data_IF_292938012749
#
_entry.id   IF_292938012749
#
_cell.length_a   1.000
_cell.length_b   1.000
_cell.length_c   1.000
_cell.angle_alpha   90.00
_cell.angle_beta   90.00
_cell.angle_gamma   90.00
#
_symmetry.space_group_name_H-M   'P 1'
#
loop_
_entity.id
_entity.type
_entity.pdbx_description
1 polymer ?
#
# COMPACT_ATOMS: atom_id res chain seq x y z
N UNK A 1 11.00 22.52 -2.27
CA UNK A 1 11.16 22.71 -3.97
C UNK A 1 10.82 23.72 -4.42
N UNK A 2 11.00 24.30 -5.54
CA UNK A 2 10.29 25.52 -6.35
C UNK A 2 10.28 24.45 -7.79
N UNK A 3 9.01 24.61 -8.52
CA UNK A 3 8.73 24.64 -9.73
C UNK A 3 8.85 26.23 -10.35
N UNK A 4 9.33 26.39 -11.14
CA UNK A 4 9.39 27.59 -12.27
C UNK A 4 8.98 27.10 -13.91
N UNK A 5 7.67 27.49 -14.15
CA UNK A 5 6.96 26.99 -15.31
C UNK A 5 7.44 28.23 -16.57
N UNK A 6 7.42 27.53 -18.05
CA UNK A 6 7.88 28.52 -18.85
C UNK A 6 7.23 29.68 -18.71
N UNK A 7 5.72 30.03 -18.36
CA UNK A 7 5.07 31.37 -18.49
C UNK A 7 5.39 32.29 -17.12
N UNK A 8 6.28 31.69 -16.36
CA UNK A 8 6.95 32.60 -15.29
C UNK A 8 6.45 32.44 -14.18
N UNK A 9 5.02 31.53 -13.96
CA UNK A 9 4.73 30.67 -12.42
C UNK A 9 5.04 30.18 -11.67
N UNK A 10 5.12 30.53 -10.40
CA UNK A 10 6.21 30.14 -9.45
C UNK A 10 5.93 28.95 -8.13
N UNK A 11 5.87 27.85 -8.41
CA UNK A 11 5.11 27.38 -7.29
C UNK A 11 5.95 26.34 -6.27
N UNK A 12 5.81 26.59 -5.36
CA UNK A 12 6.31 26.71 -3.99
C UNK A 12 6.32 24.98 -3.52
N UNK A 13 6.88 24.33 -3.30
CA UNK A 13 6.48 23.02 -2.88
C UNK A 13 7.29 23.13 -1.42
N UNK A 14 6.82 23.44 0.01
CA UNK A 14 7.13 23.49 1.09
C UNK A 14 7.57 22.28 1.58
N UNK A 15 8.68 21.52 2.40
CA UNK A 15 9.09 20.65 2.76
C UNK A 15 8.04 19.93 4.14
N UNK A 16 8.09 18.88 4.33
CA UNK A 16 6.86 18.19 5.13
C UNK A 16 7.78 17.53 6.20
N UNK A 17 8.85 17.15 5.95
CA UNK A 17 10.08 16.83 7.42
C UNK A 17 11.31 16.94 6.66
N UNK A 18 12.42 17.20 7.71
CA UNK A 18 13.79 17.34 8.08
C UNK A 18 13.98 15.96 7.99
N UNK A 19 13.61 14.91 8.23
CA UNK A 19 13.94 13.82 8.49
C UNK A 19 14.45 12.89 7.38
N UNK A 20 15.53 12.32 6.77
CA UNK A 20 15.57 11.54 5.67
C UNK A 20 15.04 10.06 6.12
N UNK A 21 14.40 9.25 5.02
CA UNK A 21 14.52 7.98 5.18
C UNK A 21 15.46 7.34 4.99
N UNK A 22 15.89 6.21 5.64
CA UNK A 22 17.29 4.86 5.50
C UNK A 22 17.55 4.95 4.22
N UNK A 23 19.18 5.07 4.28
CA UNK A 23 19.75 4.57 3.02
C UNK A 23 19.15 3.23 2.66
N UNK A 24 18.91 2.96 1.40
CA UNK A 24 19.00 1.25 0.77
C UNK A 24 20.41 1.14 0.80
N UNK A 25 20.42 -0.62 0.92
CA UNK A 25 21.95 -1.19 1.30
C UNK A 25 21.78 -2.07 0.00
N UNK A 26 23.30 -2.09 -0.81
CA UNK A 26 23.45 -3.06 -1.85
C UNK A 26 23.51 -4.35 -1.55
N UNK A 27 22.65 -5.11 -2.14
CA UNK A 27 22.74 -6.85 -1.90
C UNK A 27 23.20 -7.46 -2.88
N UNK A 28 23.70 -8.83 -2.76
CA UNK A 28 24.06 -9.31 -4.20
C UNK A 28 22.81 -10.39 -4.62
N UNK A 29 22.65 -10.69 -5.64
CA UNK A 29 21.58 -11.56 -6.15
C UNK A 29 21.28 -12.48 -5.39
N UNK A 30 20.09 -12.86 -5.55
CA UNK A 30 19.21 -13.69 -4.98
C UNK A 30 18.80 -14.88 -5.75
N UNK A 31 19.46 -16.64 -5.49
CA UNK A 31 19.59 -17.24 -7.15
C UNK A 31 18.07 -17.73 -7.59
N UNK A 32 16.76 -17.71 -7.06
CA UNK A 32 15.80 -17.64 -7.36
C UNK A 32 15.34 -16.46 -8.18
N UNK A 33 16.03 -15.54 -7.92
CA UNK A 33 15.92 -14.13 -9.16
C UNK A 33 16.54 -14.33 -10.12
N UNK A 34 17.86 -14.99 -10.31
CA UNK A 34 18.50 -14.99 -11.65
C UNK A 34 18.29 -15.66 -12.89
N UNK A 35 18.08 -14.74 -13.76
CA UNK A 35 17.77 -15.21 -15.15
C UNK A 35 19.56 -16.16 -15.80
N UNK A 36 19.14 -16.72 -17.05
CA UNK A 36 19.97 -17.59 -17.80
C UNK A 36 21.12 -16.22 -18.30
N UNK A 37 20.80 -15.09 -18.50
CA UNK A 37 21.45 -14.20 -18.83
C UNK A 37 22.61 -13.18 -18.02
N UNK A 38 21.64 -13.09 -16.99
CA UNK A 38 22.64 -12.53 -16.07
C UNK A 38 23.34 -13.98 -15.47
N UNK A 39 23.39 -15.43 -14.95
CA UNK A 39 24.44 -15.61 -14.80
C UNK A 39 25.24 -15.81 -15.76
N UNK A 40 25.23 -16.14 -17.05
CA UNK A 40 26.00 -16.25 -18.08
C UNK A 40 27.41 -14.81 -17.81
N UNK A 41 26.85 -13.81 -17.60
CA UNK A 41 27.27 -12.88 -17.54
C UNK A 41 28.14 -12.70 -16.34
N UNK A 42 27.68 -13.10 -14.97
CA UNK A 42 28.23 -13.09 -13.39
C UNK A 42 29.46 -14.24 -13.67
N UNK A 43 28.76 -15.61 -14.05
CA UNK A 43 30.29 -16.46 -14.53
C UNK A 43 31.51 -15.95 -15.56
N UNK A 44 31.16 -15.24 -16.67
CA UNK A 44 32.33 -14.66 -17.27
C UNK A 44 33.03 -13.31 -16.62
N UNK A 45 32.28 -12.61 -15.69
CA UNK A 45 33.18 -11.39 -14.72
C UNK A 45 33.41 -12.20 -13.00
N UNK A 46 33.29 -13.50 -12.73
CA UNK A 46 34.02 -13.91 -11.51
C UNK A 46 35.26 -14.33 -11.21
N UNK A 47 35.71 -13.99 -10.28
CA UNK A 47 37.26 -13.99 -10.06
C UNK A 47 37.16 -15.61 -9.40
N UNK A 48 36.46 -16.43 -9.31
CA UNK A 48 36.12 -17.47 -8.52
C UNK A 48 36.66 -18.57 -9.33
N UNK A 49 37.59 -19.04 -8.10
CA UNK A 49 37.99 -20.56 -8.99
C UNK A 49 37.40 -21.36 -8.82
N UNK A 50 36.26 -22.07 -8.28
CA UNK A 50 35.40 -23.26 -8.17
C UNK A 50 33.94 -22.64 -8.29
N UNK A 51 33.23 -23.58 -8.96
CA UNK A 51 31.83 -23.34 -8.59
C UNK A 51 30.98 -23.28 -7.49
N UNK A 52 31.49 -23.96 -6.01
CA UNK A 52 31.28 -23.77 -5.12
C UNK A 52 31.29 -22.39 -4.51
N UNK A 53 32.93 -22.21 -4.48
CA UNK A 53 33.38 -20.71 -4.56
C UNK A 53 32.77 -19.69 -5.11
N UNK A 54 32.13 -19.94 -6.14
CA UNK A 54 31.46 -18.92 -7.34
C UNK A 54 29.96 -18.48 -6.43
N UNK A 55 29.10 -19.85 -6.14
CA UNK A 55 27.89 -19.92 -5.74
C UNK A 55 27.69 -19.28 -4.56
N UNK A 56 28.84 -19.17 -3.12
CA UNK A 56 28.66 -18.47 -1.94
C UNK A 56 29.41 -17.25 -2.17
N UNK A 57 30.02 -16.66 -2.79
CA UNK A 57 30.73 -15.81 -3.24
C UNK A 57 29.72 -14.60 -3.77
N UNK A 58 29.38 -14.78 -5.04
CA UNK A 58 28.05 -14.26 -5.69
C UNK A 58 26.74 -13.98 -5.65
N UNK A 59 26.25 -14.75 -4.89
CA UNK A 59 24.50 -14.99 -4.08
C UNK A 59 24.42 -15.11 -2.90
N UNK A 60 23.87 -14.22 -2.56
CA UNK A 60 22.45 -13.87 -0.96
C UNK A 60 22.41 -15.44 -0.45
N UNK A 61 22.56 -15.54 0.71
CA UNK A 61 22.03 -16.55 1.10
C UNK A 61 22.44 -18.03 0.89
N UNK A 62 23.72 -18.04 0.38
CA UNK A 62 24.07 -19.46 -0.15
C UNK A 62 25.54 -19.80 0.52
N UNK A 63 25.21 -20.91 1.66
CA UNK A 63 26.72 -21.03 2.11
C UNK A 63 26.85 -22.67 1.44
N UNK A 64 28.08 -23.02 2.29
CA UNK A 64 28.96 -24.36 1.72
C UNK A 64 28.27 -24.89 1.49
N UNK A 65 27.12 -25.72 2.20
CA UNK A 65 26.25 -26.89 2.50
C UNK A 65 25.27 -26.38 1.12
N UNK A 66 24.75 -25.86 1.06
CA UNK A 66 23.62 -25.19 0.00
C UNK A 66 24.48 -25.45 -1.25
N UNK A 67 25.60 -24.86 -1.57
CA UNK A 67 26.34 -24.90 -2.61
C UNK A 67 26.51 -25.88 -3.15
N UNK A 68 27.05 -27.23 -2.16
CA UNK A 68 27.26 -28.92 -2.38
C UNK A 68 25.92 -28.79 -2.61
N UNK A 69 24.49 -28.97 -2.37
CA UNK A 69 23.51 -29.47 -2.48
C UNK A 69 23.19 -29.09 -4.16
N UNK A 70 23.52 -27.75 -4.25
CA UNK A 70 23.10 -27.23 -5.83
C UNK A 70 23.92 -27.49 -7.23
N UNK A 71 25.65 -28.09 -6.76
CA UNK A 71 26.20 -28.46 -7.73
C UNK A 71 25.92 -30.34 -7.47
N UNK A 72 25.16 -30.97 -6.17
CA UNK A 72 24.90 -32.14 -6.65
C UNK A 72 23.60 -32.81 -7.26
N UNK A 73 22.89 -31.48 -7.11
CA UNK A 73 21.50 -31.41 -8.10
C UNK A 73 21.88 -31.22 -9.75
N UNK A 74 22.84 -30.48 -9.33
CA UNK A 74 23.30 -30.35 -11.21
C UNK A 74 23.78 -31.21 -11.74
N UNK A 75 24.30 -32.36 -11.10
CA UNK A 75 25.61 -33.31 -11.66
C UNK A 75 26.44 -32.90 -11.93
N UNK A 76 27.20 -31.85 -11.36
CA UNK A 76 28.60 -30.82 -11.44
C UNK A 76 29.73 -30.87 -10.61
N UNK A 77 30.30 -31.04 -10.75
CA UNK A 77 31.80 -31.10 -10.18
C UNK A 77 32.16 -30.00 -9.15
N UNK A 78 31.77 -29.58 -7.91
CA UNK A 78 32.22 -28.89 -7.06
C UNK A 78 33.46 -27.50 -7.32
N UNK A 79 34.53 -28.57 -7.73
CA UNK A 79 35.50 -28.11 -7.88
C UNK A 79 36.11 -27.88 -9.33
N UNK A 80 35.34 -27.78 -10.41
CA UNK A 80 35.56 -27.23 -11.04
C UNK A 80 35.11 -25.49 -11.82
N UNK A 81 36.40 -25.01 -12.64
CA UNK A 81 36.00 -23.50 -13.13
C UNK A 81 34.89 -23.04 -13.71
N UNK A 82 34.13 -22.40 -12.84
CA UNK A 82 33.10 -21.70 -13.52
C UNK A 82 32.85 -21.00 -15.02
N UNK A 83 34.32 -20.73 -15.38
CA UNK A 83 34.50 -20.11 -16.91
C UNK A 83 34.60 -21.21 -17.81
N UNK A 84 34.66 -22.27 -17.43
CA UNK A 84 34.51 -23.97 -18.24
C UNK A 84 33.22 -24.41 -18.51
N UNK A 85 32.28 -23.59 -18.00
CA UNK A 85 31.04 -24.44 -18.39
C UNK A 85 30.41 -24.12 -19.29
N UNK A 86 29.86 -24.93 -20.07
CA UNK A 86 29.03 -24.96 -21.42
C UNK A 86 27.82 -23.81 -21.33
N UNK A 87 26.75 -23.49 -22.00
CA UNK A 87 25.83 -22.59 -21.88
C UNK A 87 24.69 -23.41 -21.25
N UNK A 88 24.30 -24.70 -21.71
CA UNK A 88 23.38 -26.05 -20.86
C UNK A 88 24.17 -26.39 -19.98
N UNK A 89 24.86 -26.90 -19.48
CA UNK A 89 25.12 -26.72 -17.92
C UNK A 89 25.18 -25.88 -17.58
N UNK A 90 25.30 -24.22 -17.35
CA UNK A 90 24.78 -23.04 -16.76
C UNK A 90 23.51 -23.12 -16.21
N UNK A 91 22.94 -23.32 -17.60
CA UNK A 91 21.23 -23.89 -17.52
C UNK A 91 20.43 -24.76 -16.41
N UNK A 92 21.09 -25.79 -16.68
CA UNK A 92 20.94 -26.95 -15.64
C UNK A 92 21.96 -26.56 -14.31
N UNK A 93 22.51 -25.67 -14.15
CA UNK A 93 23.01 -24.89 -12.74
C UNK A 93 22.29 -24.80 -12.16
N UNK A 94 21.55 -23.53 -12.83
CA UNK A 94 20.28 -22.57 -12.68
C UNK A 94 19.48 -23.08 -12.04
N UNK A 95 18.44 -23.96 -12.44
CA UNK A 95 17.76 -24.85 -12.60
C UNK A 95 17.74 -25.38 -11.07
N UNK A 96 18.61 -26.06 -11.53
CA UNK A 96 19.31 -26.58 -10.25
C UNK A 96 19.12 -25.93 -8.53
N UNK A 97 19.95 -24.30 -8.99
CA UNK A 97 20.12 -23.46 -7.99
C UNK A 97 18.39 -23.22 -7.74
N UNK A 98 17.60 -23.05 -8.45
CA UNK A 98 16.10 -22.19 -8.20
C UNK A 98 14.82 -23.87 -7.10
N UNK A 99 15.76 -25.34 -7.73
CA UNK A 99 14.80 -25.94 -7.22
C UNK A 99 15.23 -26.24 -5.23
N UNK A 100 16.82 -25.93 -5.25
CA UNK A 100 17.29 -25.82 -3.70
C UNK A 100 16.66 -25.02 -2.80
N UNK A 101 16.25 -25.33 -1.91
CA UNK A 101 15.11 -24.75 -0.42
C UNK A 101 16.52 -24.04 -0.02
N UNK A 102 16.59 -22.47 -0.50
CA UNK A 102 17.12 -21.51 -0.12
C UNK A 102 16.51 -20.37 1.18
N UNK A 103 17.31 -20.01 1.99
CA UNK A 103 17.16 -19.18 3.07
C UNK A 103 15.99 -17.65 2.11
N UNK A 104 15.78 -17.16 2.89
CA UNK A 104 15.45 -15.74 2.14
C UNK A 104 15.95 -14.67 2.09
N UNK A 105 16.15 -14.00 0.93
CA UNK A 105 17.23 -13.14 0.99
C UNK A 105 16.87 -11.80 2.00
N UNK A 106 18.13 -11.01 2.38
CA UNK A 106 17.88 -10.02 3.29
C UNK A 106 16.99 -9.14 2.74
N UNK A 107 15.93 -8.49 3.97
CA UNK A 107 14.85 -7.24 3.60
C UNK A 107 15.19 -5.63 4.20
N UNK A 108 16.44 -6.00 4.97
CA UNK A 108 17.25 -4.90 5.50
C UNK A 108 17.47 -3.89 4.30
N UNK A 109 17.75 -3.95 3.23
CA UNK A 109 17.93 -3.28 2.25
C UNK A 109 17.16 -2.36 1.73
N UNK A 110 15.94 -2.68 1.73
CA UNK A 110 14.96 -1.59 1.44
C UNK A 110 14.94 -0.51 2.28
N UNK A 111 14.31 0.83 1.45
CA UNK A 111 14.30 2.11 2.14
C UNK A 111 13.06 2.31 1.61
N UNK A 112 11.67 2.20 2.64
CA UNK A 112 10.56 2.35 2.24
C UNK A 112 10.85 4.36 2.64
N UNK A 113 9.43 4.64 2.44
CA UNK A 113 8.84 5.84 2.87
C UNK A 113 8.80 6.01 4.29
N UNK A 114 7.53 5.31 4.65
CA UNK A 114 7.45 4.90 5.83
C UNK A 114 5.87 5.86 6.06
N UNK A 115 4.83 4.94 6.84
CA UNK A 115 3.63 5.43 7.38
C UNK A 115 3.45 7.00 7.51
N UNK A 116 4.62 7.52 8.65
CA UNK A 116 4.00 9.12 9.29
C UNK A 116 4.38 9.78 8.48
N UNK A 117 5.39 9.58 7.33
CA UNK A 117 5.81 10.51 5.96
C UNK A 117 4.64 10.38 4.93
N UNK A 118 4.35 9.20 4.62
CA UNK A 118 3.56 9.03 3.54
C UNK A 118 1.63 9.64 4.19
N UNK A 119 1.39 9.88 5.10
CA UNK A 119 0.15 10.36 6.12
C UNK A 119 0.78 11.62 6.27
N UNK A 120 1.70 12.14 6.25
CA UNK A 120 1.63 13.76 6.43
C UNK A 120 1.37 14.05 4.92
N UNK A 121 2.28 13.79 3.98
CA UNK A 121 1.86 14.21 2.58
C UNK A 121 0.38 13.72 2.32
N UNK A 122 -0.10 12.99 2.22
CA UNK A 122 -1.90 12.86 1.96
C UNK A 122 -2.05 14.07 2.58
N UNK A 123 -1.54 14.20 4.02
CA UNK A 123 -2.75 15.51 5.02
C UNK A 123 -2.35 16.38 4.14
N UNK A 124 -1.19 16.99 3.87
CA UNK A 124 -0.73 18.59 3.07
C UNK A 124 -1.46 18.59 1.77
N UNK A 125 -0.93 17.90 1.22
CA UNK A 125 -1.60 18.14 -0.50
C UNK A 125 -3.51 17.49 -0.60
N UNK A 126 -3.93 17.39 -0.11
CA UNK A 126 -5.17 16.97 0.16
C UNK A 126 -6.44 17.21 0.74
N UNK A 127 -5.80 18.06 1.90
CA UNK A 127 -6.44 18.03 3.04
C UNK A 127 -8.22 17.01 3.32
N UNK A 128 -7.13 16.05 3.69
CA UNK A 128 -8.91 15.26 3.89
C UNK A 128 -9.15 15.21 5.38
N UNK A 129 -10.82 15.05 5.24
CA UNK A 129 -11.12 14.69 6.38
C UNK A 129 -10.99 13.65 7.00
N UNK A 130 -10.36 12.23 6.65
CA UNK A 130 -9.46 11.27 7.54
C UNK A 130 -8.30 10.50 6.40
N UNK A 131 -7.29 10.59 7.09
CA UNK A 131 -5.97 9.90 6.26
C UNK A 131 -5.27 8.92 7.20
N UNK A 132 -5.16 7.21 6.47
CA UNK A 132 -4.65 6.64 7.07
C UNK A 132 -3.16 5.74 6.04
N UNK A 133 -2.23 5.64 7.23
CA UNK A 133 -1.04 5.11 6.15
C UNK A 133 -0.45 3.52 6.81
N UNK A 134 -0.48 2.72 5.88
CA UNK A 134 -0.40 1.05 5.93
C UNK A 134 1.31 1.06 5.66
N UNK A 135 2.34 0.31 6.43
CA UNK A 135 3.58 0.33 5.82
C UNK A 135 4.25 -1.76 6.35
N UNK A 136 3.46 -2.56 5.17
CA UNK A 136 3.56 -3.74 5.29
C UNK A 136 5.09 -4.24 5.99
N UNK A 137 4.77 -5.36 6.83
CA UNK A 137 6.55 -6.08 6.68
C UNK A 137 7.37 -6.80 5.17
N UNK A 138 8.32 -6.58 4.89
CA UNK A 138 9.24 -7.08 3.59
C UNK A 138 8.22 -8.49 3.36
N UNK A 139 8.50 -8.66 2.07
CA UNK A 139 8.35 -9.93 1.44
C UNK A 139 9.12 -10.09 0.21
N UNK A 140 9.08 -11.31 -0.08
CA UNK A 140 10.15 -11.92 -1.49
C UNK A 140 9.21 -12.18 -2.69
N UNK A 141 9.34 -12.00 -3.63
CA UNK A 141 9.17 -12.68 -5.00
C UNK A 141 10.04 -12.81 -6.08
N UNK A 142 10.63 -14.50 -6.06
CA UNK A 142 11.04 -14.93 -7.60
C UNK A 142 13.01 -14.06 -6.53
N UNK A 143 13.05 -14.26 -4.95
CA UNK A 143 14.12 -13.59 -5.03
C UNK A 143 14.95 -12.26 -4.38
N UNK A 144 13.53 -11.54 -4.84
CA UNK A 144 13.91 -10.02 -4.55
C UNK A 144 13.07 -9.97 -3.66
N UNK A 145 13.24 -8.90 -2.58
CA UNK A 145 12.39 -8.36 -1.36
C UNK A 145 11.95 -7.28 -1.91
N UNK A 146 10.75 -7.06 -1.51
CA UNK A 146 9.77 -5.78 -1.81
C UNK A 146 8.95 -5.13 -0.79
N UNK A 147 8.40 -4.10 -0.14
CA UNK A 147 7.81 -3.70 0.74
C UNK A 147 6.55 -3.32 0.13
N UNK A 148 5.49 -2.80 0.70
CA UNK A 148 4.12 -2.04 -0.26
C UNK A 148 3.95 -1.21 1.15
N UNK A 149 3.82 -0.01 0.98
CA UNK A 149 2.96 0.69 1.76
C UNK A 149 1.53 1.36 0.88
N UNK A 150 0.10 1.78 1.77
CA UNK A 150 -0.46 2.73 1.47
C UNK A 150 -0.84 3.28 1.77
N UNK A 151 -1.56 3.83 1.18
CA UNK A 151 -2.23 5.26 1.63
C UNK A 151 -3.51 5.57 1.39
N UNK A 152 -4.34 5.91 2.60
CA UNK A 152 -6.18 6.10 2.25
C UNK A 152 -6.31 7.04 2.47
N UNK A 153 -7.18 8.22 1.56
CA UNK A 153 -7.52 9.44 1.74
C UNK A 153 -8.88 9.62 1.98
N UNK A 154 -9.77 10.25 2.40
CA UNK A 154 -11.72 10.62 2.39
C UNK A 154 -11.59 11.87 2.56
N UNK A 155 -12.64 12.70 1.69
CA UNK A 155 -13.45 14.01 1.64
C UNK A 155 -12.03 14.50 1.32
N UNK A 156 -12.34 16.44 2.01
CA UNK A 156 -11.35 17.44 1.81
C UNK A 156 -11.39 17.73 0.28
N UNK A 157 -10.64 18.21 -0.29
CA UNK A 157 -9.99 18.59 -1.37
C UNK A 157 -10.35 17.56 -2.70
N UNK A 158 -10.90 16.30 -2.51
CA UNK A 158 -10.99 15.25 -2.89
C UNK A 158 -12.05 15.11 -3.98
N UNK A 159 -12.26 15.75 -5.51
CA UNK A 159 -13.16 15.23 -6.02
C UNK A 159 -14.07 14.07 -6.25
N UNK A 160 -15.07 14.77 -5.88
CA UNK A 160 -16.35 13.22 -5.78
C UNK A 160 -16.80 13.34 -7.45
N UNK A 161 -16.29 12.90 -8.36
CA UNK A 161 -16.63 12.94 -9.89
C UNK A 161 -16.48 11.03 -10.07
N UNK A 162 -17.16 10.56 -9.02
CA UNK A 162 -17.83 9.09 -9.64
C UNK A 162 -16.44 7.96 -10.03
N UNK A 163 -15.42 8.36 -9.35
CA UNK A 163 -14.05 6.96 -9.40
C UNK A 163 -13.11 7.75 -8.15
N UNK A 164 -12.49 6.46 -7.18
CA UNK A 164 -11.18 7.00 -6.66
C UNK A 164 -10.10 7.67 -7.62
N UNK A 165 -9.34 8.37 -6.76
CA UNK A 165 -7.94 8.99 -7.32
C UNK A 165 -7.08 7.81 -6.75
N UNK A 166 -6.23 7.30 -7.68
CA UNK A 166 -4.99 6.46 -7.58
C UNK A 166 -3.72 7.21 -7.72
N UNK A 167 -2.97 6.99 -6.61
CA UNK A 167 -1.45 7.69 -6.66
C UNK A 167 -0.16 6.51 -6.63
N UNK A 168 0.32 6.29 -7.70
CA UNK A 168 1.05 4.90 -7.85
C UNK A 168 2.57 5.32 -7.77
N UNK A 169 3.18 5.18 -7.00
CA UNK A 169 4.75 5.00 -6.83
C UNK A 169 5.12 3.18 -6.83
N UNK A 170 7.08 3.57 -7.56
CA UNK A 170 7.60 2.50 -7.93
C UNK A 170 9.01 2.66 -7.09
N UNK A 171 9.64 2.44 -5.75
CA UNK A 171 10.93 2.69 -5.50
C UNK A 171 11.09 4.37 -5.25
N UNK A 172 9.97 5.13 -4.40
CA UNK A 172 9.88 6.61 -4.31
C UNK A 172 9.51 7.49 -5.87
N UNK A 173 9.32 6.50 -7.23
CA UNK A 173 9.32 7.54 -8.31
C UNK A 173 7.58 7.34 -8.68
N UNK A 174 6.66 8.16 -8.97
CA UNK A 174 5.44 8.25 -9.53
C UNK A 174 5.20 7.85 -11.05
N UNK A 175 4.10 7.63 -10.72
CA UNK A 175 3.82 6.22 -11.93
C UNK A 175 2.64 6.43 -12.64
N UNK A 176 2.81 7.69 -13.83
CA UNK A 176 1.33 8.52 -14.76
C UNK A 176 0.30 8.10 -15.30
N UNK A 177 1.59 7.04 -16.20
CA UNK A 177 0.83 6.13 -17.68
C UNK A 177 0.46 4.87 -17.16
N UNK A 178 -0.26 4.80 -17.98
CA UNK A 178 -0.81 3.31 -18.35
C UNK A 178 -1.43 2.13 -16.62
N UNK A 179 -2.50 3.34 -16.34
CA UNK A 179 -2.93 2.91 -14.65
C UNK A 179 -3.66 1.53 -15.24
N UNK A 180 -4.62 1.00 -15.57
CA UNK A 180 -5.75 0.02 -15.91
C UNK A 180 -3.87 -1.10 -16.63
N UNK A 181 -3.01 -1.78 -16.77
CA UNK A 181 -2.09 -2.46 -16.95
C UNK A 181 -1.65 -2.56 -15.41
N UNK A 182 -1.88 -1.54 -14.85
CA UNK A 182 -0.87 -1.98 -13.44
C UNK A 182 -1.19 -2.82 -12.64
N UNK A 183 -0.45 -3.27 -11.50
CA UNK A 183 -1.07 -4.39 -10.28
C UNK A 183 -1.54 -3.75 -9.36
N UNK A 184 -1.46 -2.38 -9.17
CA UNK A 184 -2.39 -1.79 -7.96
C UNK A 184 -3.24 -0.93 -8.03
N UNK A 185 -3.87 -0.66 -9.46
CA UNK A 185 -5.66 -0.77 -10.01
C UNK A 185 -6.14 -2.13 -9.74
N UNK A 186 -5.19 -2.99 -10.10
CA UNK A 186 -5.86 -4.39 -10.04
C UNK A 186 -6.39 -5.20 -8.56
N UNK A 187 -4.74 -4.57 -8.07
CA UNK A 187 -4.78 -4.97 -6.54
C UNK A 187 -6.31 -4.14 -5.64
N UNK A 188 -6.42 -2.79 -6.11
CA UNK A 188 -8.13 -2.00 -5.68
C UNK A 188 -9.02 -3.05 -6.37
N UNK A 189 -9.33 -2.75 -7.45
CA UNK A 189 -10.23 -3.97 -7.98
C UNK A 189 -10.35 -5.21 -7.68
N UNK A 190 -9.63 -5.97 -6.62
CA UNK A 190 -9.66 -7.30 -6.03
C UNK A 190 -10.34 -7.17 -4.17
N UNK A 191 -10.06 -6.39 -4.09
CA UNK A 191 -10.84 -5.50 -2.27
C UNK A 191 -12.13 -5.51 -2.32
N UNK A 192 -13.03 -6.07 -1.50
CA UNK A 192 -14.52 -5.87 -1.75
C UNK A 192 -14.74 -4.63 -0.70
N UNK A 193 -14.69 -3.46 -1.56
CA UNK A 193 -14.83 -2.20 -0.49
C UNK A 193 -16.29 -1.76 -0.28
N UNK A 194 -17.38 -2.52 -0.61
CA UNK A 194 -18.41 -2.93 0.71
C UNK A 194 -18.59 -2.75 1.82
N UNK A 195 -17.21 -3.75 2.25
CA UNK A 195 -17.09 -4.43 3.42
C UNK A 195 -16.63 -3.13 3.99
N UNK A 196 -15.96 -2.36 3.72
CA UNK A 196 -15.73 -0.95 4.60
C UNK A 196 -16.40 -0.08 4.48
N UNK A 197 -17.98 0.21 4.00
CA UNK A 197 -18.78 0.87 3.96
C UNK A 197 -18.67 2.14 3.28
N UNK A 198 -17.83 1.34 1.71
CA UNK A 198 -17.29 2.68 0.70
C UNK A 198 -18.23 1.77 -0.35
N UNK A 199 -18.74 2.67 -1.73
CA UNK A 199 -20.02 2.21 -2.43
C UNK A 199 -18.96 1.65 -3.51
N UNK A 200 -19.21 1.09 -4.25
CA UNK A 200 -18.58 0.19 -5.62
C UNK A 200 -19.22 0.12 -6.51
N UNK A 201 -19.27 0.72 -8.01
CA UNK A 201 -19.49 0.65 -9.52
C UNK A 201 -18.84 -0.68 -9.80
N UNK A 202 -18.99 -1.74 -10.12
CA UNK A 202 -18.22 -2.82 -10.73
C UNK A 202 -17.61 -3.10 -9.36
N UNK A 203 -16.49 -3.57 -9.09
CA UNK A 203 -14.87 -3.44 -8.53
C UNK A 203 -14.29 -2.03 -8.18
N UNK A 204 -14.60 -1.23 -8.66
CA UNK A 204 -14.34 0.07 -8.43
C UNK A 204 -14.91 0.45 -7.42
N UNK A 205 -14.09 1.51 -6.10
CA UNK A 205 -14.88 2.26 -5.37
C UNK A 205 -15.15 3.35 -5.84
N UNK A 206 -16.05 3.83 -5.30
CA UNK A 206 -16.94 5.39 -5.21
C UNK A 206 -16.91 6.03 -4.21
N UNK A 207 -16.94 7.28 -4.36
CA UNK A 207 -16.65 8.83 -3.44
C UNK A 207 -15.04 9.19 -3.59
N UNK A 208 -15.05 10.20 -2.69
CA UNK A 208 -14.05 11.26 -2.35
C UNK A 208 -12.91 10.37 -2.13
N UNK A 209 -12.66 9.16 -2.18
CA UNK A 209 -11.20 8.30 -2.05
C UNK A 209 -9.62 8.90 -2.84
N UNK A 210 -9.02 9.13 -2.09
CA UNK A 210 -7.54 9.06 -2.99
C UNK A 210 -6.45 8.00 -2.14
N UNK A 211 -6.25 6.57 -3.25
CA UNK A 211 -5.42 5.84 -2.62
C UNK A 211 -4.27 5.82 -3.13
N UNK A 212 -3.22 5.95 -2.33
CA UNK A 212 -1.85 5.90 -2.67
C UNK A 212 -1.16 4.85 -2.52
N UNK A 213 -0.45 4.02 -3.62
CA UNK A 213 0.04 2.68 -3.31
C UNK A 213 1.99 2.85 -3.57
N UNK A 214 2.73 2.46 -3.17
CA UNK A 214 4.17 2.21 -3.13
C UNK A 214 4.50 1.04 -2.97
N UNK A 215 5.46 0.49 -4.01
CA UNK A 215 6.12 -0.74 -4.05
C UNK A 215 7.34 -0.22 -3.48
N UNK A 216 8.29 -0.90 -2.92
CA UNK A 216 9.90 -0.57 -2.66
C UNK A 216 10.43 -1.93 -3.02
N UNK A 217 11.75 -1.81 -3.81
CA UNK A 217 12.21 -3.23 -4.30
C UNK A 217 13.32 -3.37 -4.76
N UNK A 218 14.38 -3.95 -4.57
CA UNK A 218 15.41 -3.83 -5.34
C UNK A 218 15.42 -3.95 -7.08
N UNK A 219 14.71 -4.85 -7.61
CA UNK A 219 14.12 -5.13 -8.72
C UNK A 219 12.54 -4.63 -8.90
N UNK A 220 12.02 -3.55 -9.42
CA UNK A 220 10.92 -3.43 -9.79
C UNK A 220 10.23 -3.91 -10.86
N UNK A 221 9.11 -5.03 -11.43
CA UNK A 221 8.80 -5.93 -12.19
C UNK A 221 8.11 -5.16 -13.27
N UNK A 222 8.65 -4.63 -13.76
CA UNK A 222 7.73 -3.23 -15.07
C UNK A 222 6.94 -4.58 -15.75
N UNK A 223 5.99 -3.70 -16.93
CA UNK A 223 5.45 -3.74 -18.20
C UNK A 223 5.74 -4.15 -19.17
N UNK A 224 6.75 -2.79 -19.25
CA UNK A 224 7.30 -2.46 -20.42
C UNK A 224 9.06 -1.72 -19.85
N UNK A 225 9.61 -1.52 -20.61
CA UNK A 225 11.46 -0.51 -20.52
C UNK A 225 10.55 0.94 -20.09
N UNK A 226 9.43 1.11 -20.45
CA UNK A 226 9.16 2.70 -19.99
C UNK A 226 9.09 2.25 -18.83
N UNK A 227 8.79 1.85 -18.28
CA UNK A 227 8.91 1.70 -16.37
C UNK A 227 7.23 2.20 -16.05
N UNK A 228 6.29 2.45 -16.48
CA UNK A 228 5.20 2.87 -16.34
C UNK A 228 3.91 2.35 -15.64
N UNK A 229 4.45 1.02 -15.52
CA UNK A 229 2.96 0.34 -14.85
C UNK A 229 4.14 -1.37 -14.50
N UNK A 230 3.57 -1.66 -12.80
CA UNK A 230 3.81 -2.87 -12.81
C UNK A 230 3.39 -4.11 -12.86
N UNK A 231 4.05 -4.89 -13.57
CA UNK A 231 3.35 -6.45 -13.84
C UNK A 231 2.83 -6.83 -12.86
N UNK A 232 1.89 -7.07 -13.18
CA UNK A 232 0.68 -8.20 -12.50
C UNK A 232 1.14 -9.95 -11.65
N UNK A 233 2.13 -9.91 -10.68
CA UNK A 233 2.73 -10.81 -10.11
C UNK A 233 1.44 -11.26 -9.03
N UNK A 234 1.24 -12.13 -9.02
CA UNK A 234 0.46 -12.93 -7.34
C UNK A 234 1.15 -13.03 -6.34
N UNK A 235 2.13 -12.81 -5.61
CA UNK A 235 2.28 -12.64 -4.63
C UNK A 235 2.43 -11.11 -4.18
N UNK A 236 2.80 -9.90 -5.50
CA UNK A 236 2.83 -8.64 -5.10
C UNK A 236 1.40 -8.16 -5.25
N UNK A 237 0.33 -8.72 -5.83
CA UNK A 237 -0.85 -8.39 -5.65
C UNK A 237 -1.85 -8.85 -4.54
N UNK A 238 -1.04 -9.67 -3.79
CA UNK A 238 -1.64 -10.56 -2.75
C UNK A 238 -1.10 -9.23 -1.69
N UNK A 239 -0.23 -9.37 -1.41
CA UNK A 239 0.30 -8.40 -0.22
C UNK A 239 -0.07 -6.59 -0.40
N UNK A 240 -0.43 -6.33 -1.72
CA UNK A 240 -1.21 -4.94 -2.24
C UNK A 240 -2.40 -4.99 -1.36
N UNK A 241 -2.92 -6.20 -1.59
CA UNK A 241 -4.08 -6.67 -1.20
C UNK A 241 -4.47 -6.02 0.28
N UNK A 242 -3.88 -7.02 0.70
CA UNK A 242 -3.56 -7.36 1.97
C UNK A 242 -3.48 -5.90 2.82
N UNK A 243 -2.58 -5.28 2.52
CA UNK A 243 -2.04 -3.24 2.91
C UNK A 243 -3.45 -2.84 2.79
N UNK A 244 -3.91 -2.75 1.61
CA UNK A 244 -5.43 -1.82 1.19
C UNK A 244 -6.69 -2.47 1.94
N UNK A 245 -6.55 -3.46 2.46
CA UNK A 245 -7.17 -4.40 3.41
C UNK A 245 -7.24 -3.90 4.85
N UNK A 246 -6.26 -4.07 5.47
CA UNK A 246 -5.37 -3.07 6.65
C UNK A 246 -5.94 -1.64 6.94
N UNK A 247 -5.76 -0.86 5.92
CA UNK A 247 -5.83 0.79 5.48
C UNK A 247 -7.32 0.71 5.59
N UNK A 248 -8.07 -0.10 4.63
CA UNK A 248 -9.54 -0.40 4.19
C UNK A 248 -10.48 -0.05 5.81
N UNK A 249 -9.96 -1.18 6.65
CA UNK A 249 -10.72 -1.38 7.90
C UNK A 249 -10.70 -0.10 9.00
N UNK A 250 -9.86 0.31 8.48
CA UNK A 250 -9.34 2.06 9.21
C UNK A 250 -10.55 3.52 8.56
N UNK A 251 -10.53 3.36 7.77
CA UNK A 251 -11.47 3.81 7.42
C UNK A 251 -12.63 3.58 7.36
N UNK A 252 -13.23 2.27 7.04
CA UNK A 252 -14.41 2.00 7.27
C UNK A 252 -14.71 2.19 9.03
N UNK A 253 -13.97 2.18 9.53
CA UNK A 253 -14.46 2.64 11.14
C UNK A 253 -14.77 3.77 11.19
N UNK A 254 -13.96 4.72 10.18
CA UNK A 254 -13.93 6.01 10.48
C UNK A 254 -15.81 6.29 10.12
N UNK A 255 -15.86 6.16 8.47
CA UNK A 255 -17.15 6.26 7.59
C UNK A 255 -18.70 5.92 8.42
N UNK A 256 -18.37 4.42 9.47
CA UNK A 256 -18.80 3.95 10.47
C UNK A 256 -19.54 5.05 10.96
N UNK A 257 -18.57 5.46 11.69
CA UNK A 257 -18.84 6.40 12.96
C UNK A 257 -19.45 7.85 12.71
N UNK A 258 -18.85 8.47 11.15
CA UNK A 258 -19.39 9.33 10.77
C UNK A 258 -21.04 9.33 9.98
N UNK A 259 -21.23 8.38 10.02
CA UNK A 259 -22.79 7.90 9.08
C UNK A 259 -23.83 7.48 10.72
N UNK A 260 -23.42 6.95 11.47
CA UNK A 260 -24.01 7.24 13.11
C UNK A 260 -23.78 8.86 13.58
N UNK A 261 -23.41 9.21 13.62
CA UNK A 261 -23.53 10.97 13.77
C UNK A 261 -24.23 11.32 13.04
N UNK A 262 -24.34 11.23 11.64
CA UNK A 262 -25.35 11.72 11.10
C UNK A 262 -26.80 11.49 11.43
N UNK A 263 -26.85 10.31 11.50
CA UNK A 263 -28.08 9.43 11.56
C UNK A 263 -28.96 10.16 12.97
N UNK A 264 -27.75 9.66 13.79
CA UNK A 264 -28.44 10.52 15.59
C UNK A 264 -28.29 12.29 15.22
N UNK A 265 -27.74 13.08 14.46
CA UNK A 265 -28.32 14.64 14.07
C UNK A 265 -29.28 14.72 13.31
N UNK A 266 -29.67 14.20 12.14
CA UNK A 266 -30.66 13.64 11.70
C UNK A 266 -32.39 13.69 13.12
N UNK A 267 -32.02 13.02 13.53
CA UNK A 267 -32.97 11.92 14.57
C UNK A 267 -33.32 13.25 15.58
N UNK A 268 -31.89 13.65 16.16
CA UNK A 268 -32.15 14.85 17.02
C UNK A 268 -33.18 15.77 16.49
N UNK A 269 -32.62 16.56 15.34
CA UNK A 269 -33.79 17.63 14.58
C UNK A 269 -34.84 17.17 14.05
N UNK A 270 -35.24 15.96 14.13
CA UNK A 270 -36.97 15.48 13.80
C UNK A 270 -37.27 15.52 14.72
N UNK A 271 -36.82 15.25 15.85
CA UNK A 271 -37.72 15.12 17.67
C UNK A 271 -37.43 16.56 18.07
N UNK A 272 -36.65 17.30 17.61
CA UNK A 272 -37.23 18.86 18.33
C UNK A 272 -38.13 19.32 17.29
N UNK A 273 -38.23 19.21 16.00
CA UNK A 273 -39.17 19.89 15.55
C UNK A 273 -40.79 19.25 15.83
N UNK A 274 -40.57 17.78 16.28
CA UNK A 274 -42.21 17.23 16.95
C UNK A 274 -42.05 17.66 18.61
N UNK A 275 -41.25 18.27 19.31
CA UNK A 275 -41.32 19.07 20.86
C UNK A 275 -42.17 20.16 20.34
N UNK A 276 -41.94 20.79 19.36
CA UNK A 276 -42.48 22.02 19.14
C UNK A 276 -43.84 21.65 18.54
N UNK A 277 -44.17 20.93 17.57
CA UNK A 277 -45.89 20.35 17.67
C UNK A 277 -46.18 19.99 18.77
N UNK A 278 -45.50 19.07 20.26
CA UNK A 278 -46.53 18.16 20.95
C UNK A 278 -46.65 18.77 21.85
N UNK A 279 -45.62 19.90 22.22
CA UNK A 279 -45.16 20.91 23.57
C UNK A 279 -46.88 21.29 23.97
N UNK A 280 -47.86 21.84 23.24
CA UNK A 280 -48.81 22.77 22.99
C UNK A 280 -50.08 21.06 23.70
N UNK A 281 -49.89 20.20 22.66
CA UNK A 281 -51.00 18.98 22.62
C UNK A 281 -50.74 18.70 24.80
N UNK A 282 -49.80 18.65 25.23
CA UNK A 282 -49.36 17.91 26.03
C UNK A 282 -49.58 18.88 27.38
N UNK A 283 -49.27 20.16 27.12
CA UNK A 283 -49.70 21.21 28.02
C UNK A 283 -51.02 21.29 27.85
N UNK A 284 -52.01 21.25 26.38
CA UNK A 284 -53.32 20.91 26.92
C UNK A 284 -53.41 19.62 27.95
N UNK A 285 -53.04 18.81 28.16
CA UNK A 285 -53.42 16.98 28.32
C UNK A 285 -53.24 16.97 29.72
N UNK A 286 -52.14 18.44 30.10
CA UNK A 286 -51.03 18.17 31.89
C UNK A 286 -52.37 18.84 32.28
N UNK A 287 -53.68 19.91 31.87
CA UNK A 287 -54.54 20.69 32.35
C UNK A 287 -54.00 22.04 32.89
N UNK A 288 -52.20 21.83 33.48
CA UNK A 288 -51.85 22.70 34.43
C UNK A 288 -50.33 23.05 33.93
N UNK A 289 -49.73 22.79 32.92
CA UNK A 289 -48.82 22.62 32.17
C UNK A 289 -47.83 23.97 31.59
N UNK A 290 -47.19 24.74 31.88
CA UNK A 290 -46.86 25.91 31.04
C UNK A 290 -45.55 25.16 29.93
N UNK A 291 -46.75 25.33 28.70
CA UNK A 291 -46.17 25.43 27.03
C UNK A 291 -44.62 25.25 26.69
N UNK A 292 -43.81 26.21 27.48
CA UNK A 292 -42.99 26.60 27.44
C UNK A 292 -41.62 25.86 28.31
N UNK A 293 -42.21 25.47 29.32
CA UNK A 293 -41.28 24.39 30.13
C UNK A 293 -41.19 22.98 29.92
N UNK A 294 -42.72 22.48 28.82
CA UNK A 294 -43.16 21.25 28.54
C UNK A 294 -41.54 21.07 26.93
N UNK A 295 -41.91 22.11 26.28
CA UNK A 295 -41.01 22.35 25.34
C UNK A 295 -39.63 21.89 25.63
N UNK A 296 -39.19 23.30 26.32
CA UNK A 296 -37.77 23.13 27.15
C UNK A 296 -37.08 21.66 27.88
N UNK A 297 -38.09 20.97 28.34
CA UNK A 297 -38.29 19.07 29.07
C UNK A 297 -38.26 18.63 28.00
N UNK A 298 -38.67 18.19 27.20
CA UNK A 298 -38.50 17.44 25.81
C UNK A 298 -37.10 17.76 24.95
N UNK A 299 -37.20 19.33 24.82
CA UNK A 299 -35.60 19.28 24.38
C UNK A 299 -34.26 19.18 25.06
N UNK A 300 -34.58 18.79 26.60
CA UNK A 300 -33.30 18.55 27.13
C UNK A 300 -33.18 16.91 27.22
N UNK A 301 -34.49 16.76 27.05
CA UNK A 301 -34.27 14.81 27.17
C UNK A 301 -33.72 14.28 25.67
N UNK A 302 -33.93 14.99 24.65
CA UNK A 302 -33.64 14.49 22.89
C UNK A 302 -32.13 15.48 23.15
N UNK A 303 -31.66 16.24 24.09
CA UNK A 303 -30.29 16.33 23.75
C UNK A 303 -29.35 15.36 24.64
N UNK A 304 -29.78 15.07 26.02
CA UNK A 304 -29.08 13.90 26.45
C UNK A 304 -29.25 12.67 26.28
N UNK A 305 -30.47 12.33 25.55
CA UNK A 305 -30.28 10.90 24.66
C UNK A 305 -29.64 11.02 23.29
N UNK A 306 -29.13 11.97 22.37
CA UNK A 306 -29.04 11.92 21.43
C UNK A 306 -27.40 13.17 21.44
N UNK A 307 -26.78 12.72 22.45
CA UNK A 307 -25.74 13.31 22.07
C UNK A 307 -24.56 13.02 21.36
N UNK A 308 -23.54 13.63 20.59
CA UNK A 308 -22.98 13.41 19.79
C UNK A 308 -21.51 13.13 20.04
N UNK A 309 -21.72 13.77 21.40
CA UNK A 309 -19.88 13.89 22.10
C UNK A 309 -19.80 12.42 22.81
N UNK A 310 -20.74 11.81 22.75
CA UNK A 310 -20.53 10.42 23.63
C UNK A 310 -20.22 9.42 23.08
N UNK A 311 -19.70 9.74 21.84
CA UNK A 311 -19.47 8.63 21.02
C UNK A 311 -17.66 8.68 20.19
#
# INVERSE_FOLDING_TARGET
>A
MVLREPDGNKIEYPRVSKELPARPKEIKPHPHGVELGVMLRMIENTDSRTISSFLQSEFTRVGRTSAEEICDEADIDEGRRPNTLDKDEIETLLEAAQNVNLQSPPTDCLSPIGEDLVLKGLKKELNPEFSTAITRSPTVYKGNPFQVEVGLAWGGDIEDEGSFEELRYANKVPLLYKKSACVTTKAIENVSWNRYNISQTGNRPQGPLCISIHIASVWVPFTSEGKEAVANYDPIRKEMKLALQEAGRKLGRYLKRKERKEIQEKKKRQLTSYAKEMAPAIAALAEDGNEEEMEEKIQQLVHDDYNPEQL
#
